data_IF_365061593906
#
_entry.id   IF_365061593906
#
_cell.length_a   1.000
_cell.length_b   1.000
_cell.length_c   1.000
_cell.angle_alpha   90.00
_cell.angle_beta   90.00
_cell.angle_gamma   90.00
#
_symmetry.space_group_name_H-M   'P 1'
#
loop_
_entity.id
_entity.type
_entity.pdbx_description
1 polymer ?
#
# COMPACT_ATOMS: atom_id res chain seq x y z
N UNK A 1 36.46 -36.08 75.53
CA UNK A 1 37.21 -36.34 74.43
C UNK A 1 36.78 -36.86 73.48
N UNK A 2 36.25 -36.26 71.98
CA UNK A 2 36.36 -37.06 70.74
C UNK A 2 35.28 -38.21 71.05
N UNK A 3 35.03 -38.54 69.33
CA UNK A 3 34.27 -38.06 68.13
C UNK A 3 33.14 -38.56 67.69
N UNK A 4 32.22 -38.32 66.44
CA UNK A 4 31.56 -38.52 65.59
C UNK A 4 31.10 -39.95 65.66
N UNK A 5 29.61 -40.26 65.16
CA UNK A 5 29.18 -39.85 64.02
C UNK A 5 27.90 -40.34 63.53
N UNK A 6 26.93 -39.93 62.96
CA UNK A 6 25.54 -39.89 61.58
C UNK A 6 25.25 -40.45 61.99
N UNK A 7 23.72 -40.83 61.29
CA UNK A 7 22.97 -39.96 60.36
C UNK A 7 21.64 -41.16 60.39
N UNK A 8 20.69 -40.32 60.12
CA UNK A 8 19.74 -40.22 58.79
C UNK A 8 18.20 -39.64 59.11
N UNK A 9 18.17 -38.78 58.22
CA UNK A 9 17.13 -37.93 58.92
C UNK A 9 16.07 -38.99 57.90
N UNK A 10 14.53 -38.67 57.68
CA UNK A 10 13.30 -38.96 57.18
C UNK A 10 13.23 -37.72 56.10
N UNK A 11 12.94 -37.82 54.79
CA UNK A 11 12.41 -36.68 54.31
C UNK A 11 11.45 -37.43 52.90
N UNK A 12 10.08 -37.16 53.51
CA UNK A 12 9.00 -36.97 52.45
C UNK A 12 9.48 -37.18 51.14
N UNK A 13 8.50 -38.25 49.96
CA UNK A 13 8.59 -38.50 48.80
C UNK A 13 8.12 -36.89 48.29
N UNK A 14 8.43 -36.32 47.38
CA UNK A 14 7.83 -34.83 46.84
C UNK A 14 7.03 -35.91 45.19
N UNK A 15 5.53 -35.38 45.35
CA UNK A 15 4.86 -35.96 44.19
C UNK A 15 5.25 -35.39 43.07
N UNK A 16 5.54 -36.10 41.76
CA UNK A 16 5.76 -36.01 40.79
C UNK A 16 4.26 -35.40 40.24
N UNK A 17 4.24 -33.58 39.99
CA UNK A 17 2.91 -33.25 39.07
C UNK A 17 3.41 -33.15 37.94
N UNK A 18 2.94 -34.36 37.38
CA UNK A 18 2.69 -34.16 35.79
C UNK A 18 2.59 -32.78 35.04
N UNK A 19 3.51 -32.33 34.65
CA UNK A 19 3.22 -30.79 33.93
C UNK A 19 3.03 -31.03 32.77
N UNK A 20 1.37 -30.96 32.64
CA UNK A 20 0.74 -30.47 31.31
C UNK A 20 1.12 -29.33 30.70
N UNK A 21 2.24 -29.44 29.72
CA UNK A 21 2.43 -27.69 28.89
C UNK A 21 0.40 -28.00 27.59
N UNK A 22 0.01 -27.47 28.26
CA UNK A 22 -1.17 -26.80 27.92
C UNK A 22 -0.30 -25.96 26.73
N UNK A 23 0.00 -26.54 25.38
CA UNK A 23 0.26 -25.70 24.08
C UNK A 23 -1.78 -25.28 23.98
N UNK A 24 -1.56 -23.74 24.60
CA UNK A 24 -2.70 -22.78 24.15
C UNK A 24 -2.03 -23.01 22.04
N UNK A 25 -3.11 -23.47 21.48
CA UNK A 25 -2.94 -22.91 20.42
C UNK A 25 -3.74 -21.75 20.35
N UNK A 26 -3.21 -20.53 20.43
CA UNK A 26 -3.80 -19.15 20.18
C UNK A 26 -4.90 -19.46 19.53
N UNK A 27 -6.57 -19.23 19.53
CA UNK A 27 -7.06 -18.47 18.80
C UNK A 27 -6.98 -17.50 18.92
N UNK A 28 -5.99 -16.88 18.49
CA UNK A 28 -6.02 -15.39 17.75
C UNK A 28 -5.98 -15.06 16.50
N UNK A 29 -6.38 -15.92 15.12
CA UNK A 29 -6.51 -16.40 13.97
C UNK A 29 -7.77 -16.05 13.69
N UNK A 30 -8.47 -15.84 14.82
CA UNK A 30 -10.27 -15.85 14.17
C UNK A 30 -11.10 -14.51 14.22
N UNK A 31 -10.27 -13.40 14.45
CA UNK A 31 -9.83 -11.99 14.68
C UNK A 31 -9.90 -11.74 12.97
N UNK A 32 -10.79 -11.07 12.27
CA UNK A 32 -10.98 -10.93 10.53
C UNK A 32 -9.72 -9.72 10.67
N UNK A 33 -8.39 -10.30 9.95
CA UNK A 33 -7.18 -9.36 9.60
C UNK A 33 -7.64 -7.80 9.72
N UNK A 34 -6.68 -7.30 10.59
CA UNK A 34 -6.94 -5.28 10.46
C UNK A 34 -5.83 -4.81 10.02
N UNK A 35 -5.83 -3.81 9.21
CA UNK A 35 -4.93 -2.85 9.17
C UNK A 35 -5.03 -1.87 10.37
N UNK A 36 -4.34 -1.26 10.93
CA UNK A 36 -3.96 -0.19 12.05
C UNK A 36 -3.50 0.12 11.30
N UNK A 37 -3.18 2.24 11.05
CA UNK A 37 -2.77 3.16 10.48
C UNK A 37 -1.94 3.43 11.59
N UNK A 38 -0.18 3.97 11.19
CA UNK A 38 0.17 4.01 12.34
C UNK A 38 0.67 5.17 11.94
N UNK A 39 1.25 5.89 10.54
CA UNK A 39 1.52 6.99 9.43
C UNK A 39 1.27 7.41 8.82
N UNK A 40 1.05 8.82 8.01
CA UNK A 40 1.12 9.01 6.81
C UNK A 40 1.45 9.78 6.11
N UNK A 41 1.88 10.32 5.15
CA UNK A 41 1.66 11.71 4.09
C UNK A 41 0.91 11.51 3.22
N UNK A 42 0.23 12.11 3.07
CA UNK A 42 -0.99 12.16 2.45
C UNK A 42 -1.14 13.80 1.63
N UNK A 43 -1.02 14.05 0.58
CA UNK A 43 -0.82 15.56 -0.15
C UNK A 43 -0.85 15.52 -1.59
N UNK A 44 -1.19 16.71 -1.85
CA UNK A 44 -1.65 17.51 -3.03
C UNK A 44 -0.62 18.52 -3.33
N UNK A 45 -0.41 19.01 -4.64
CA UNK A 45 0.49 20.26 -4.27
C UNK A 45 0.45 20.56 -5.80
N UNK A 46 0.58 21.87 -6.37
CA UNK A 46 0.25 22.33 -7.43
C UNK A 46 1.12 24.13 -7.44
N UNK A 47 2.10 23.85 -8.41
CA UNK A 47 2.94 25.18 -8.78
C UNK A 47 3.07 25.56 -10.24
N UNK A 48 2.75 26.67 -10.62
CA UNK A 48 3.41 27.44 -11.31
C UNK A 48 4.60 28.78 -11.58
N UNK A 49 5.15 28.71 -12.41
CA UNK A 49 6.22 30.19 -12.26
C UNK A 49 6.18 30.74 -13.39
N UNK A 50 5.87 32.02 -13.86
CA UNK A 50 6.41 32.39 -15.34
C UNK A 50 6.75 33.39 -14.95
N UNK A 51 8.18 34.08 -14.99
CA UNK A 51 8.98 35.33 -14.94
C UNK A 51 8.91 36.21 -16.07
N UNK A 52 7.60 36.65 -16.76
CA UNK A 52 7.91 37.89 -16.33
C UNK A 52 5.91 38.60 -16.09
N UNK A 53 5.34 37.76 -15.11
CA UNK A 53 3.78 37.89 -15.56
C UNK A 53 3.46 38.68 -14.24
N UNK A 54 2.95 39.99 -14.63
CA UNK A 54 2.39 40.73 -13.41
C UNK A 54 1.91 40.17 -12.38
N UNK A 55 0.99 40.72 -11.14
CA UNK A 55 0.99 40.93 -10.26
C UNK A 55 -0.50 38.97 -10.16
N UNK A 56 0.16 38.47 -8.73
CA UNK A 56 -0.50 36.59 -9.68
C UNK A 56 -1.81 36.52 -8.86
N UNK A 57 -2.22 35.87 -9.75
CA UNK A 57 -3.61 34.92 -9.62
C UNK A 57 -3.80 34.16 -8.72
N UNK A 58 -2.55 32.97 -8.88
CA UNK A 58 -2.47 31.93 -7.82
C UNK A 58 -1.74 31.14 -8.24
N UNK A 59 -0.07 31.33 -7.27
CA UNK A 59 1.61 30.53 -7.50
C UNK A 59 0.89 29.93 -7.26
N UNK A 60 0.60 28.71 -5.89
CA UNK A 60 0.82 27.43 -5.74
C UNK A 60 -0.44 27.24 -4.99
N UNK A 61 -0.87 26.49 -4.68
CA UNK A 61 -1.90 25.47 -4.00
C UNK A 61 -1.50 24.10 -3.25
N UNK A 62 -1.57 24.02 -2.02
CA UNK A 62 -1.18 22.38 -1.26
C UNK A 62 -2.14 22.36 -0.20
N UNK A 63 -2.48 21.31 -0.30
CA UNK A 63 -3.38 20.45 1.06
C UNK A 63 -2.70 19.23 1.36
N UNK A 64 -2.61 18.63 2.51
CA UNK A 64 -2.49 17.92 3.31
C UNK A 64 -3.51 17.22 4.37
N UNK A 65 -3.45 15.73 4.26
CA UNK A 65 -4.43 14.72 5.22
C UNK A 65 -4.30 15.62 6.84
N UNK A 66 -5.12 15.73 7.57
CA UNK A 66 -4.55 16.16 9.12
C UNK A 66 -4.79 14.98 10.19
N UNK A 67 -5.47 13.86 9.71
CA UNK A 67 -6.03 12.69 10.41
C UNK A 67 -6.18 11.25 8.87
N UNK A 68 -6.24 10.37 9.04
CA UNK A 68 -6.66 8.61 8.56
C UNK A 68 -7.93 8.72 8.14
N UNK A 69 -8.96 9.67 8.09
CA UNK A 69 -10.22 9.70 7.18
C UNK A 69 -10.35 9.96 6.20
N UNK A 70 -10.93 9.90 5.51
CA UNK A 70 -11.48 10.22 4.04
C UNK A 70 -11.06 11.27 3.36
N UNK A 71 -9.39 11.26 2.35
CA UNK A 71 -8.81 12.34 2.07
C UNK A 71 -9.45 12.77 0.66
N UNK A 72 -10.00 13.86 0.40
CA UNK A 72 -10.79 14.37 -1.05
C UNK A 72 -9.94 16.04 -1.29
N UNK A 73 -9.03 15.79 -1.64
CA UNK A 73 -8.24 16.86 -1.96
C UNK A 73 -8.08 17.45 -3.45
N UNK A 74 -7.79 18.94 -4.02
CA UNK A 74 -7.85 19.00 -5.03
C UNK A 74 -6.47 21.15 -4.92
N UNK A 75 -5.56 20.65 -5.46
CA UNK A 75 -4.52 21.84 -5.21
C UNK A 75 -4.48 22.23 -6.35
N UNK A 76 -4.78 23.57 -6.99
CA UNK A 76 -4.64 24.10 -8.57
C UNK A 76 -4.00 25.38 -8.64
N UNK A 77 -2.92 25.79 -9.19
CA UNK A 77 -2.03 26.79 -9.51
C UNK A 77 -2.35 27.25 -10.89
N UNK A 78 -2.51 28.59 -11.06
CA UNK A 78 -2.84 28.36 -12.86
C UNK A 78 -1.80 30.27 -12.86
N UNK A 79 -1.25 30.33 -13.50
CA UNK A 79 -0.38 31.77 -14.42
C UNK A 79 -1.07 31.66 -15.27
N UNK A 80 -1.31 33.05 -16.06
CA UNK A 80 -1.18 33.54 -17.21
C UNK A 80 -1.22 35.11 -17.39
N UNK A 81 -0.02 35.03 -18.44
CA UNK A 81 0.10 36.68 -19.33
C UNK A 81 0.72 36.43 -20.85
N UNK A 82 1.15 37.56 -21.33
CA UNK A 82 0.69 37.94 -22.48
C UNK A 82 1.75 37.06 -23.44
N UNK A 83 2.64 36.14 -23.06
CA UNK A 83 3.72 35.41 -23.20
C UNK A 83 3.62 33.73 -22.74
N UNK A 84 2.99 33.34 -21.98
CA UNK A 84 3.03 32.12 -21.71
C UNK A 84 1.80 31.88 -20.75
N UNK A 85 1.16 30.98 -20.89
CA UNK A 85 0.17 30.37 -19.94
C UNK A 85 0.49 28.78 -19.04
N UNK A 86 0.14 28.96 -17.99
CA UNK A 86 0.70 27.49 -17.26
C UNK A 86 -0.57 27.01 -15.83
N UNK A 87 -0.45 25.62 -16.26
CA UNK A 87 -1.56 25.46 -15.27
C UNK A 87 -1.02 24.27 -14.59
N UNK A 88 -0.78 24.22 -13.32
CA UNK A 88 -0.88 22.50 -12.64
C UNK A 88 -2.12 22.05 -11.33
N UNK A 89 -2.36 21.04 -11.61
CA UNK A 89 -3.82 20.38 -10.81
C UNK A 89 -3.48 19.24 -10.53
N UNK A 90 -3.76 19.29 -9.01
CA UNK A 90 -3.32 17.64 -8.74
C UNK A 90 -4.52 17.38 -7.57
N UNK A 91 -4.87 15.87 -7.69
CA UNK A 91 -5.81 15.87 -7.07
C UNK A 91 -5.62 14.08 -6.29
N UNK A 92 -6.50 13.99 -5.31
CA UNK A 92 -6.21 12.77 -4.24
C UNK A 92 -7.62 12.42 -3.67
N UNK A 93 -7.76 11.38 -3.87
CA UNK A 93 -9.04 10.44 -3.44
C UNK A 93 -8.48 9.57 -2.47
N UNK A 94 -8.67 8.98 -0.87
CA UNK A 94 -7.95 7.91 -0.38
C UNK A 94 -9.58 7.70 1.40
N UNK A 95 -9.27 6.38 1.11
CA UNK A 95 -10.20 5.47 2.44
C UNK A 95 -9.20 4.88 2.99
N UNK A 96 -8.90 4.30 4.26
CA UNK A 96 -8.23 3.83 4.79
C UNK A 96 -9.12 2.99 5.78
N UNK A 97 -9.68 1.79 6.16
CA UNK A 97 -10.74 1.09 6.40
C UNK A 97 -9.61 -0.16 7.13
N UNK A 98 -10.18 -0.71 7.79
CA UNK A 98 -9.60 -1.91 8.91
C UNK A 98 -9.10 -3.18 7.65
N UNK A 99 -10.30 -3.24 6.70
CA UNK A 99 -9.72 -4.02 5.66
C UNK A 99 -9.63 -3.85 4.19
N UNK A 100 -9.29 -2.77 4.09
CA UNK A 100 -9.42 -1.64 2.72
C UNK A 100 -8.77 -0.54 2.76
N UNK A 101 -7.52 -0.25 1.92
CA UNK A 101 -7.10 0.80 1.07
C UNK A 101 -7.30 1.25 0.31
N UNK A 102 -8.13 2.26 -0.79
CA UNK A 102 -8.31 2.44 -1.53
C UNK A 102 -7.29 3.90 -1.79
N UNK A 103 -6.84 4.35 -2.21
CA UNK A 103 -5.83 5.47 -3.12
C UNK A 103 -6.18 5.85 -4.46
N UNK A 104 -6.94 7.01 -4.77
CA UNK A 104 -6.50 7.73 -6.75
C UNK A 104 -5.77 8.90 -6.26
N UNK A 105 -5.06 8.87 -6.89
CA UNK A 105 -3.79 10.36 -7.19
C UNK A 105 -3.59 10.50 -8.56
N UNK A 106 -4.12 12.06 -8.57
CA UNK A 106 -3.85 12.56 -9.98
C UNK A 106 -2.94 13.77 -10.21
N UNK A 107 -2.40 13.81 -11.54
CA UNK A 107 -1.53 15.09 -11.61
C UNK A 107 -1.79 15.55 -12.94
N UNK A 108 -1.54 16.49 -13.26
CA UNK A 108 -1.70 17.35 -14.25
C UNK A 108 -1.05 18.46 -14.33
N UNK A 109 -0.19 18.93 -15.17
CA UNK A 109 0.88 19.81 -16.01
C UNK A 109 0.26 20.30 -17.00
N UNK A 110 0.29 21.88 -17.79
CA UNK A 110 -0.15 21.92 -19.01
C UNK A 110 0.82 23.76 -18.79
N UNK A 111 1.37 23.75 -20.38
CA UNK A 111 2.37 25.01 -20.61
C UNK A 111 2.10 25.51 -21.97
N UNK A 112 1.74 27.02 -21.81
CA UNK A 112 2.18 27.43 -23.66
C UNK A 112 2.88 28.23 -23.29
N UNK A 113 3.95 28.79 -23.91
CA UNK A 113 4.81 29.76 -23.78
C UNK A 113 5.59 30.32 -24.94
N UNK A 114 5.50 31.79 -25.47
CA UNK A 114 6.42 31.83 -26.51
C UNK A 114 8.03 31.29 -26.21
N UNK A 115 9.02 31.02 -27.38
CA UNK A 115 10.22 30.68 -27.32
C UNK A 115 11.39 30.84 -26.80
N UNK A 116 11.07 32.28 -25.98
CA UNK A 116 11.65 33.12 -25.23
C UNK A 116 11.59 33.21 -23.86
N UNK A 117 9.90 32.51 -23.58
CA UNK A 117 10.02 32.40 -21.73
C UNK A 117 9.59 31.08 -21.30
N UNK A 118 10.47 31.32 -20.26
CA UNK A 118 10.67 29.97 -19.02
C UNK A 118 9.41 29.80 -18.12
N UNK A 119 9.05 28.56 -18.05
CA UNK A 119 7.76 28.65 -17.49
C UNK A 119 7.80 26.77 -16.52
N UNK A 120 7.75 26.95 -15.78
CA UNK A 120 7.50 25.81 -14.82
C UNK A 120 6.12 25.45 -13.72
N UNK A 121 5.52 24.61 -14.74
CA UNK A 121 4.25 23.84 -14.25
C UNK A 121 4.79 22.29 -13.53
N UNK A 122 4.34 22.59 -12.33
CA UNK A 122 4.90 21.37 -11.63
C UNK A 122 3.38 20.91 -10.76
N UNK A 123 2.90 19.68 -10.73
CA UNK A 123 1.82 19.39 -9.79
C UNK A 123 2.43 17.91 -9.39
N UNK A 124 1.50 17.57 -7.93
CA UNK A 124 2.27 16.27 -7.79
C UNK A 124 1.22 15.68 -6.61
N UNK A 125 0.78 14.68 -6.48
CA UNK A 125 -0.19 14.03 -5.71
C UNK A 125 0.11 12.74 -5.17
N UNK A 126 0.44 12.97 -3.26
CA UNK A 126 1.49 11.85 -2.71
C UNK A 126 0.43 11.29 -2.03
N UNK A 127 0.33 9.85 -1.85
CA UNK A 127 -0.10 9.22 -1.20
C UNK A 127 0.78 8.32 -0.55
N UNK A 128 0.68 8.10 0.72
CA UNK A 128 1.71 6.86 1.55
C UNK A 128 1.45 6.64 3.18
N UNK A 129 0.93 5.96 3.32
CA UNK A 129 0.36 5.14 4.81
C UNK A 129 0.96 4.25 5.26
N UNK A 130 1.15 4.20 6.48
CA UNK A 130 2.24 3.06 7.70
C UNK A 130 1.30 2.17 8.27
N UNK A 131 0.92 1.19 8.01
CA UNK A 131 0.05 0.93 8.70
C UNK A 131 0.88 -0.83 9.39
N UNK A 132 -0.06 -1.22 10.45
CA UNK A 132 0.57 -2.28 11.03
C UNK A 132 -0.74 -3.69 10.87
N UNK A 133 -0.50 -4.83 10.42
CA UNK A 133 -1.15 -5.81 10.59
C UNK A 133 -0.89 -6.51 11.95
N UNK A 134 -1.77 -7.20 12.26
CA UNK A 134 -1.89 -7.58 14.29
C UNK A 134 -1.80 -9.14 13.89
N UNK A 135 -2.34 -9.94 12.99
CA UNK A 135 -2.32 -11.38 12.50
C UNK A 135 -1.95 -11.50 11.17
N UNK A 136 -1.61 -12.53 10.31
CA UNK A 136 -1.56 -13.06 8.85
C UNK A 136 -2.84 -12.90 8.07
N UNK A 137 -2.63 -12.25 7.05
CA UNK A 137 -3.99 -12.09 6.23
C UNK A 137 -3.75 -12.30 4.67
N UNK A 138 -4.67 -12.52 4.04
CA UNK A 138 -4.41 -12.56 3.02
C UNK A 138 -4.62 -10.88 1.62
N UNK A 139 -3.95 -10.86 1.02
CA UNK A 139 -4.44 -9.66 -0.16
C UNK A 139 -4.56 -9.83 -1.25
N UNK A 140 -5.57 -9.07 -2.04
CA UNK A 140 -5.96 -8.71 -3.29
C UNK A 140 -5.54 -7.00 -3.66
N UNK A 141 -4.83 -6.65 -4.47
CA UNK A 141 -4.25 -5.20 -4.85
C UNK A 141 -4.50 -5.33 -6.43
N UNK A 142 -5.39 -4.39 -6.53
CA UNK A 142 -5.81 -3.50 -7.94
C UNK A 142 -5.17 -2.59 -7.88
N UNK A 143 -4.73 -2.33 -9.31
CA UNK A 143 -3.70 -1.16 -9.58
C UNK A 143 -3.73 -0.83 -10.81
N UNK A 144 -4.09 0.58 -11.09
CA UNK A 144 -4.13 1.30 -12.42
C UNK A 144 -3.43 2.34 -12.59
N UNK A 145 -2.22 2.00 -13.59
CA UNK A 145 -1.39 3.26 -13.65
C UNK A 145 -1.82 3.91 -15.04
N UNK A 146 -1.48 5.07 -14.96
CA UNK A 146 -1.69 5.94 -16.64
C UNK A 146 -0.80 7.01 -16.55
N UNK A 147 -0.51 7.30 -17.75
CA UNK A 147 0.36 8.66 -17.97
C UNK A 147 0.58 8.84 -19.51
N UNK A 148 0.11 10.37 -19.65
CA UNK A 148 0.37 10.65 -20.96
C UNK A 148 1.19 11.59 -20.87
N UNK A 149 1.59 12.39 -22.09
CA UNK A 149 2.71 13.36 -22.35
C UNK A 149 2.77 13.56 -23.75
N UNK A 150 2.52 15.15 -24.39
CA UNK A 150 2.31 15.58 -25.35
C UNK A 150 3.85 15.91 -25.59
N UNK A 151 4.75 15.82 -24.99
CA UNK A 151 6.05 16.55 -25.45
C UNK A 151 7.20 15.91 -24.92
N UNK A 152 8.39 16.32 -25.40
CA UNK A 152 9.49 15.21 -25.05
C UNK A 152 10.61 16.13 -23.70
N UNK A 153 9.73 17.24 -23.12
CA UNK A 153 10.08 18.11 -21.84
C UNK A 153 9.38 18.29 -20.78
N UNK A 154 8.06 17.06 -21.08
CA UNK A 154 7.22 17.16 -19.71
C UNK A 154 7.43 15.75 -19.03
N UNK A 155 7.82 15.54 -18.32
CA UNK A 155 8.02 14.27 -17.17
C UNK A 155 6.77 14.50 -16.60
N UNK A 156 6.49 12.73 -16.76
CA UNK A 156 5.21 12.11 -16.02
C UNK A 156 5.77 10.84 -15.01
N UNK A 157 5.36 10.93 -13.97
CA UNK A 157 5.42 9.88 -13.18
C UNK A 157 4.74 8.94 -12.56
N UNK A 158 4.03 7.63 -12.99
CA UNK A 158 3.22 7.03 -11.69
C UNK A 158 3.84 5.83 -11.14
N UNK A 159 3.41 5.62 -9.67
CA UNK A 159 4.05 4.28 -8.71
C UNK A 159 3.00 4.17 -8.07
N UNK A 160 2.82 2.32 -7.54
CA UNK A 160 2.04 2.13 -6.66
C UNK A 160 2.75 1.02 -6.10
N UNK A 161 3.38 0.74 -4.67
CA UNK A 161 4.27 0.21 -4.29
C UNK A 161 3.65 -0.25 -2.79
N UNK A 162 3.78 -1.70 -2.69
CA UNK A 162 3.57 -2.26 -0.91
C UNK A 162 5.30 -2.65 -0.82
N UNK A 163 5.64 -2.17 0.66
CA UNK A 163 6.84 -2.64 1.09
C UNK A 163 6.53 -3.24 3.05
N UNK A 164 7.76 -4.33 3.04
CA UNK A 164 7.43 -4.25 4.43
C UNK A 164 8.34 -3.59 5.62
N UNK A 165 8.58 -4.12 6.86
CA UNK A 165 9.28 -2.87 7.61
C UNK A 165 10.74 -3.65 7.03
N UNK A 166 10.81 -4.01 6.62
CA UNK A 166 12.50 -4.32 5.83
C UNK A 166 12.80 -3.37 4.39
N UNK A 167 11.85 -3.36 4.58
CA UNK A 167 12.02 -2.16 3.02
C UNK A 167 12.03 -3.21 1.98
N UNK A 168 11.67 -4.78 2.34
CA UNK A 168 11.65 -5.51 1.20
C UNK A 168 10.09 -4.89 0.49
N UNK A 169 10.35 -5.58 -0.99
CA UNK A 169 8.88 -5.21 -1.99
C UNK A 169 8.20 -5.99 -1.86
N UNK A 170 6.82 -5.97 -1.60
CA UNK A 170 5.77 -6.86 -1.50
C UNK A 170 5.32 -7.05 -2.73
N UNK A 171 4.80 -5.35 -3.68
CA UNK A 171 4.58 -5.30 -5.02
C UNK A 171 5.36 -4.04 -5.26
N UNK A 172 5.89 -4.02 -6.37
CA UNK A 172 5.88 -2.65 -7.08
C UNK A 172 6.09 -2.33 -8.23
N UNK A 173 4.92 -1.50 -9.04
CA UNK A 173 4.70 -1.48 -10.39
C UNK A 173 4.55 0.09 -10.94
N UNK A 174 5.11 0.19 -11.70
CA UNK A 174 5.77 2.16 -11.66
C UNK A 174 6.13 2.42 -13.32
N UNK A 175 5.78 3.34 -13.96
CA UNK A 175 5.70 4.21 -15.43
C UNK A 175 5.81 5.48 -15.33
N UNK A 176 6.48 5.78 -16.32
CA UNK A 176 7.35 7.20 -16.60
C UNK A 176 7.69 7.85 -17.87
N UNK A 177 7.71 8.36 -18.12
CA UNK A 177 7.67 9.14 -19.58
C UNK A 177 8.59 10.58 -19.23
N UNK A 178 10.38 9.93 -19.49
CA UNK A 178 10.69 11.46 -19.06
C UNK A 178 11.49 11.87 -19.86
N UNK A 179 10.61 13.09 -20.57
CA UNK A 179 11.08 13.65 -21.74
C UNK A 179 10.84 13.59 -23.41
N UNK A 180 9.65 12.61 -23.53
CA UNK A 180 9.10 12.04 -24.18
C UNK A 180 7.62 11.73 -24.64
N UNK A 181 7.25 12.37 -25.45
CA UNK A 181 5.76 12.25 -26.08
C UNK A 181 5.41 10.45 -26.18
N UNK A 182 4.33 10.54 -25.09
CA UNK A 182 3.63 9.41 -25.61
C UNK A 182 2.66 8.90 -24.26
N UNK A 183 2.17 8.25 -24.40
CA UNK A 183 0.95 7.11 -23.23
C UNK A 183 1.29 5.85 -22.97
N UNK A 184 1.68 5.39 -21.58
CA UNK A 184 1.25 4.45 -21.03
C UNK A 184 0.38 3.81 -20.15
N UNK A 185 0.06 2.75 -20.25
CA UNK A 185 -1.23 2.28 -19.41
C UNK A 185 -1.03 1.32 -18.98
N UNK A 186 -1.04 0.91 -17.13
CA UNK A 186 -0.89 -0.56 -16.82
C UNK A 186 -1.66 -0.45 -15.90
N UNK A 187 -2.40 -2.36 -16.22
CA UNK A 187 -2.98 -2.92 -15.04
C UNK A 187 -2.80 -3.85 -14.54
N UNK A 188 -2.36 -4.07 -13.47
CA UNK A 188 -1.76 -5.31 -12.41
C UNK A 188 -2.47 -5.40 -11.37
N UNK A 189 -2.61 -6.94 -11.03
CA UNK A 189 -3.21 -7.69 -9.82
C UNK A 189 -2.16 -7.92 -9.28
N UNK A 190 -1.97 -7.51 -7.88
CA UNK A 190 -0.59 -8.89 -7.04
C UNK A 190 -1.60 -9.17 -5.60
N UNK A 191 -1.52 -10.41 -5.63
CA UNK A 191 -2.23 -10.99 -4.78
C UNK A 191 -1.17 -11.92 -3.77
N UNK A 192 -1.05 -12.48 -2.38
CA UNK A 192 -0.27 -12.78 -1.66
C UNK A 192 -1.07 -13.01 -0.43
N UNK A 193 0.35 -13.26 0.68
CA UNK A 193 -0.12 -13.47 1.93
C UNK A 193 1.18 -12.28 2.48
N UNK A 194 0.11 -11.53 3.76
CA UNK A 194 0.80 -10.39 4.52
C UNK A 194 0.98 -11.29 5.96
N UNK A 195 2.28 -11.18 6.09
CA UNK A 195 3.15 -11.90 7.83
C UNK A 195 2.35 -10.59 9.00
N UNK A 196 2.31 -10.97 10.09
CA UNK A 196 1.94 -9.76 11.12
C UNK A 196 3.08 -8.83 10.90
N UNK A 197 2.71 -8.10 10.95
CA UNK A 197 3.76 -6.98 10.74
C UNK A 197 3.63 -5.20 10.43
N UNK A 198 5.06 -4.82 10.02
CA UNK A 198 4.41 -3.48 9.66
C UNK A 198 4.66 -3.33 8.28
N UNK A 199 3.83 -2.34 7.67
CA UNK A 199 4.03 -2.23 6.00
C UNK A 199 3.76 -1.02 5.74
N UNK A 200 4.40 -0.24 5.06
CA UNK A 200 4.23 1.14 3.93
C UNK A 200 3.45 1.01 2.19
N UNK A 201 2.54 1.59 2.35
CA UNK A 201 1.77 1.65 1.06
C UNK A 201 2.07 2.88 0.59
N UNK A 202 2.14 2.96 -0.83
CA UNK A 202 2.39 4.02 -1.50
C UNK A 202 1.80 4.05 -3.08
N UNK A 203 1.20 5.46 -3.46
CA UNK A 203 1.12 6.34 -4.48
C UNK A 203 0.81 7.14 -4.97
N UNK A 204 1.68 7.28 -6.09
CA UNK A 204 2.16 8.77 -6.58
C UNK A 204 1.81 8.70 -8.04
N UNK A 205 1.54 10.60 -8.41
CA UNK A 205 1.55 11.12 -9.88
C UNK A 205 1.90 12.02 -9.23
N UNK A 206 2.72 12.46 -10.57
CA UNK A 206 3.34 13.72 -10.80
C UNK A 206 3.28 13.88 -12.63
N UNK A 207 2.87 14.99 -12.42
CA UNK A 207 3.44 15.98 -13.68
C UNK A 207 4.10 17.13 -13.87
N UNK A 208 4.98 17.27 -14.62
CA UNK A 208 6.20 18.21 -14.29
C UNK A 208 7.01 18.62 -15.87
N UNK A 209 6.82 20.30 -15.85
CA UNK A 209 6.96 20.98 -17.25
C UNK A 209 8.22 21.86 -15.91
N UNK A 210 9.54 21.49 -16.87
CA UNK A 210 10.62 22.25 -15.88
C UNK A 210 11.52 22.55 -17.19
N UNK A 211 11.33 23.62 -18.22
CA UNK A 211 12.46 23.94 -19.19
C UNK A 211 12.17 25.19 -19.79
N UNK A 212 13.34 25.61 -20.71
CA UNK A 212 13.64 27.02 -20.93
C UNK A 212 13.57 27.08 -22.80
N UNK A 213 13.64 25.76 -23.28
CA UNK A 213 13.00 25.64 -24.85
C UNK A 213 11.65 25.39 -24.99
N UNK A 214 10.81 26.34 -26.18
CA UNK A 214 9.39 25.98 -25.96
C UNK A 214 8.78 25.36 -25.45
N UNK A 215 7.96 25.66 -24.10
CA UNK A 215 8.02 24.97 -23.18
C UNK A 215 6.44 24.44 -23.21
N UNK A 216 6.36 24.55 -24.17
CA UNK A 216 4.35 23.86 -24.72
C UNK A 216 4.52 22.93 -24.35
N UNK A 217 3.52 21.97 -23.79
CA UNK A 217 3.71 20.54 -23.36
C UNK A 217 2.17 20.96 -22.22
N UNK A 218 1.72 19.30 -21.92
CA UNK A 218 1.06 18.61 -21.30
C UNK A 218 1.04 17.38 -21.03
N UNK A 219 1.19 17.30 -19.33
CA UNK A 219 1.49 15.84 -18.91
C UNK A 219 -0.28 15.74 -17.62
N UNK A 220 -0.07 14.21 -17.82
CA UNK A 220 -1.11 13.64 -17.15
C UNK A 220 -0.60 12.45 -16.56
N UNK A 221 -0.68 12.34 -15.29
CA UNK A 221 -0.55 10.96 -14.60
C UNK A 221 -1.59 10.51 -13.66
N UNK A 222 -1.85 9.52 -13.24
CA UNK A 222 -2.55 8.96 -12.46
C UNK A 222 -2.09 6.86 -11.70
N UNK A 223 -2.60 7.15 -10.60
CA UNK A 223 -2.43 6.33 -9.62
C UNK A 223 -3.78 5.97 -9.13
N UNK A 224 -4.34 4.19 -9.38
CA UNK A 224 -5.20 3.82 -8.49
C UNK A 224 -4.17 3.10 -7.60
N UNK A 225 -5.25 2.37 -6.35
CA UNK A 225 -4.26 1.07 -5.63
C UNK A 225 -5.62 0.96 -4.74
N UNK A 226 -5.90 -0.05 -5.42
CA UNK A 226 -7.33 -0.63 -4.26
C UNK A 226 -6.74 -2.07 -3.45
N UNK A 227 -6.81 -2.05 -2.38
CA UNK A 227 -5.72 -3.21 -1.55
C UNK A 227 -7.11 -3.58 -0.10
N UNK A 228 -7.31 -4.70 -0.76
CA UNK A 228 -8.27 -5.50 0.18
C UNK A 228 -7.28 -6.20 1.25
N UNK A 229 -7.50 -6.80 2.45
CA UNK A 229 -6.66 -7.71 3.25
C UNK A 229 -8.29 -8.82 3.93
N UNK A 230 -8.21 -9.77 3.75
CA UNK A 230 -8.93 -11.13 4.13
C UNK A 230 -8.36 -12.29 4.61
N UNK A 231 -9.40 -12.82 5.44
CA UNK A 231 -8.36 -13.96 6.35
C UNK A 231 -7.80 -14.92 5.40
N UNK A 232 -6.99 -15.79 6.38
CA UNK A 232 -5.78 -16.68 5.37
C UNK A 232 -6.41 -17.92 4.70
N UNK A 233 -8.04 -17.92 5.34
CA UNK A 233 -8.66 -18.90 4.45
C UNK A 233 -9.46 -18.51 3.75
N UNK A 234 -9.68 -17.21 3.25
CA UNK A 234 -10.31 -17.12 1.84
C UNK A 234 -8.88 -17.19 1.20
N UNK A 235 -9.69 -17.95 0.31
CA UNK A 235 -8.70 -18.62 -1.43
C UNK A 235 -9.17 -17.87 -2.43
N UNK A 236 -10.24 -17.63 -2.27
CA UNK A 236 -10.79 -17.11 -3.46
C UNK A 236 -10.75 -15.99 -3.66
N UNK A 237 -10.62 -15.04 -2.31
CA UNK A 237 -10.28 -13.61 -2.20
C UNK A 237 -11.53 -12.41 -2.33
N UNK A 238 -12.62 -13.63 -2.47
CA UNK A 238 -14.04 -12.80 -2.56
C UNK A 238 -14.48 -12.29 -1.16
N UNK A 239 -13.77 -11.88 0.47
CA UNK A 239 -13.96 -11.25 2.12
C UNK A 239 -15.01 -12.32 2.09
N UNK A 240 -15.38 -13.53 1.95
CA UNK A 240 -15.60 -14.51 3.21
C UNK A 240 -14.66 -15.60 2.83
N UNK A 241 -14.81 -16.26 4.04
CA UNK A 241 -14.67 -17.71 4.04
C UNK A 241 -16.13 -18.53 4.56
N UNK A 242 -16.18 -19.49 2.99
CA UNK A 242 -17.09 -20.19 2.95
C UNK A 242 -16.87 -21.62 2.67
N UNK A 243 -17.84 -22.23 1.61
CA UNK A 243 -18.14 -23.52 1.38
C UNK A 243 -17.52 -23.81 0.01
N UNK A 244 -16.79 -22.35 -0.85
CA UNK A 244 -15.47 -21.93 -2.17
C UNK A 244 -14.75 -22.56 -1.28
N UNK A 245 -14.13 -21.74 -0.04
CA UNK A 245 -12.90 -21.64 -0.02
C UNK A 245 -12.71 -23.33 0.89
N UNK A 246 -13.80 -23.55 1.13
CA UNK A 246 -13.44 -25.38 1.84
C UNK A 246 -13.49 -26.25 0.83
N UNK A 247 -13.86 -26.24 -0.65
CA UNK A 247 -14.08 -26.66 -2.12
C UNK A 247 -12.50 -26.78 -2.35
N UNK A 248 -11.50 -25.17 -2.54
CA UNK A 248 -9.85 -24.92 -2.96
C UNK A 248 -9.82 -25.85 -2.01
N UNK A 249 -9.26 -25.87 -0.06
CA UNK A 249 -9.01 -27.06 0.59
C UNK A 249 -9.10 -28.22 0.22
N UNK A 250 -10.42 -28.85 0.33
CA UNK A 250 -10.32 -30.32 -0.28
C UNK A 250 -9.87 -30.28 -1.48
N UNK A 251 -10.06 -29.40 -2.72
CA UNK A 251 -9.55 -29.69 -3.92
C UNK A 251 -7.20 -30.04 -3.56
N UNK A 252 -7.01 -29.49 -1.95
CA UNK A 252 -5.15 -29.50 -2.26
C UNK A 252 -5.48 -30.47 -1.48
N UNK A 253 -6.28 -31.34 -0.88
CA UNK A 253 -6.01 -32.16 0.16
C UNK A 253 -4.76 -33.69 -0.06
N UNK A 254 -3.75 -33.55 1.52
CA UNK A 254 -2.57 -34.36 0.23
C UNK A 254 -1.40 -33.44 0.72
N UNK A 255 -0.37 -33.45 0.77
CA UNK A 255 1.05 -33.20 0.10
C UNK A 255 1.39 -31.59 -0.14
N UNK A 256 1.46 -30.68 0.18
CA UNK A 256 1.22 -29.14 -0.63
C UNK A 256 2.19 -28.21 0.16
N UNK A 257 3.64 -28.67 0.19
CA UNK A 257 4.44 -27.36 0.78
C UNK A 257 4.29 -25.85 0.12
N UNK A 258 4.03 -25.06 0.92
CA UNK A 258 3.63 -23.59 0.64
C UNK A 258 2.71 -23.42 -0.08
N UNK A 259 1.67 -24.24 -0.44
CA UNK A 259 0.30 -24.09 -0.81
C UNK A 259 -0.46 -22.89 -0.09
N UNK A 260 -1.75 -22.36 -0.51
CA UNK A 260 -2.14 -21.23 0.15
C UNK A 260 -3.33 -22.37 1.24
N UNK A 261 -3.53 -23.22 0.94
CA UNK A 261 -4.28 -24.38 1.77
C UNK A 261 -3.85 -24.89 2.77
N UNK A 262 -2.43 -25.01 3.05
CA UNK A 262 -1.72 -25.33 4.09
C UNK A 262 -1.50 -24.21 5.09
N UNK A 263 -2.55 -23.80 5.67
CA UNK A 263 -2.45 -23.25 6.85
C UNK A 263 -1.51 -23.18 7.73
N UNK A 264 -1.49 -24.08 8.27
CA UNK A 264 -0.47 -24.09 9.89
C UNK A 264 1.25 -24.65 9.24
N UNK A 265 1.36 -24.77 8.03
CA UNK A 265 2.74 -24.73 6.98
C UNK A 265 2.93 -25.94 7.40
N UNK A 266 2.73 -26.99 7.67
CA UNK A 266 3.51 -28.43 8.02
C UNK A 266 4.06 -29.19 7.11
N UNK A 267 3.32 -28.67 5.59
CA UNK A 267 3.31 -29.20 4.32
C UNK A 267 2.40 -29.97 3.73
N UNK A 268 1.70 -30.44 4.59
CA UNK A 268 0.71 -30.78 4.14
C UNK A 268 -0.86 -30.74 4.56
N UNK A 269 -1.80 -30.37 3.28
CA UNK A 269 -3.64 -30.06 3.56
C UNK A 269 -4.18 -31.34 4.09
N UNK A 270 -4.59 -30.89 5.58
CA UNK A 270 -5.19 -31.81 6.18
C UNK A 270 -6.00 -31.41 7.34
N UNK A 271 -6.31 -32.41 8.31
CA UNK A 271 -7.43 -32.11 9.07
C UNK A 271 -6.96 -30.73 9.97
N UNK A 272 -6.29 -30.56 10.13
CA UNK A 272 -5.43 -29.12 11.11
C UNK A 272 -5.84 -28.11 10.34
N UNK A 273 -5.71 -27.97 9.20
CA UNK A 273 -5.84 -27.08 7.88
C UNK A 273 -7.58 -26.76 7.98
N UNK A 274 -7.90 -27.57 7.78
CA UNK A 274 -9.39 -27.85 7.55
C UNK A 274 -10.13 -27.20 9.00
N UNK A 275 -9.74 -27.44 10.33
CA UNK A 275 -10.20 -26.67 11.27
C UNK A 275 -9.47 -26.03 11.31
N UNK A 276 -8.64 -24.96 10.80
CA UNK A 276 -8.26 -23.83 10.76
C UNK A 276 -9.44 -22.61 10.25
N UNK A 277 -9.68 -23.59 8.62
CA UNK A 277 -10.88 -23.23 7.89
C UNK A 277 -12.23 -22.43 8.28
N UNK A 278 -12.19 -23.92 9.39
CA UNK A 278 -13.57 -23.68 10.06
C UNK A 278 -13.76 -22.88 10.99
N UNK A 279 -12.68 -22.86 11.90
CA UNK A 279 -12.14 -21.80 12.90
C UNK A 279 -12.64 -20.52 12.44
N UNK A 280 -12.70 -19.68 11.01
CA UNK A 280 -12.18 -19.11 10.52
C UNK A 280 -14.02 -18.79 9.73
N UNK A 281 -14.70 -19.44 9.58
CA UNK A 281 -16.02 -19.80 8.72
C UNK A 281 -16.55 -18.45 9.01
N UNK A 282 -17.28 -17.67 7.74
CA UNK A 282 -18.51 -16.47 8.50
C UNK A 282 -19.99 -17.20 8.24
#
# INVERSE_FOLDING_TARGET
>A
MSRMHDSNGFRPIAAVGALFLSTTATLADSAPPSMTPTAQDRSVSAFVIVPPCGPPSSLSDFDEATDFSTFQSQADAVRTCTSAQGLASSGQYSEINPTQILAYVASCSSAAANPMTVIHAISSSSFEVEFTLGARARFLAEIALSIDSSSSIVYVNSLAQLKDAANAVVFSEGVALNGSAGSEDVKFEATGVLEPGHYTIRAVASAIIDHTIPPSGAGISTSLVDMLVTKPADFNLDGLVDGSDLGSLLGAWGPCAGCAEDLDGDGVVGGSDLGDLLGSWD
#
